data_IF_699406634200
#
_entry.id   IF_699406634200
#
_cell.length_a   1.000
_cell.length_b   1.000
_cell.length_c   1.000
_cell.angle_alpha   90.00
_cell.angle_beta   90.00
_cell.angle_gamma   90.00
#
_symmetry.space_group_name_H-M   'P 1'
#
loop_
_entity.id
_entity.type
_entity.pdbx_description
1 polymer ?
#
# COMPACT_ATOMS: atom_id res chain seq x y z
N UNK A 1 -36.54 -11.91 -11.02
CA UNK A 1 -35.30 -12.66 -11.57
C UNK A 1 -34.78 -11.84 -12.69
N UNK A 2 -33.56 -10.53 -12.37
CA UNK A 2 -32.53 -10.24 -13.51
C UNK A 2 -31.34 -10.39 -12.57
N UNK A 3 -30.71 -11.34 -13.73
CA UNK A 3 -29.12 -11.62 -13.12
C UNK A 3 -28.66 -10.30 -13.75
N UNK A 4 -27.95 -9.31 -13.31
CA UNK A 4 -26.87 -8.33 -13.75
C UNK A 4 -25.19 -8.99 -13.24
N UNK A 5 -25.19 -9.80 -14.70
CA UNK A 5 -23.84 -10.10 -14.43
C UNK A 5 -22.80 -8.87 -14.49
N UNK A 6 -22.05 -8.92 -13.53
CA UNK A 6 -21.37 -7.90 -13.23
C UNK A 6 -19.89 -8.31 -14.04
N UNK A 7 -19.38 -7.56 -14.55
CA UNK A 7 -18.44 -8.44 -15.64
C UNK A 7 -17.20 -7.66 -15.22
N UNK A 8 -16.03 -8.75 -14.86
CA UNK A 8 -15.07 -8.67 -13.99
C UNK A 8 -14.15 -8.60 -15.58
N UNK A 9 -14.37 -6.94 -15.65
CA UNK A 9 -13.02 -6.74 -16.44
C UNK A 9 -11.21 -7.08 -15.91
N UNK A 10 -10.90 -8.07 -16.57
CA UNK A 10 -9.71 -8.55 -16.67
C UNK A 10 -8.81 -7.58 -17.58
N UNK A 11 -8.10 -6.60 -16.46
CA UNK A 11 -7.04 -6.09 -17.13
C UNK A 11 -5.65 -6.87 -17.83
N UNK A 12 -5.96 -7.56 -18.98
CA UNK A 12 -4.97 -7.91 -19.63
C UNK A 12 -3.79 -6.92 -19.83
N UNK A 13 -2.85 -7.17 -19.01
CA UNK A 13 -1.50 -6.39 -18.77
C UNK A 13 -0.77 -7.05 -20.08
N UNK A 14 -0.75 -6.42 -21.35
CA UNK A 14 0.18 -7.08 -22.27
C UNK A 14 1.62 -6.66 -21.53
N UNK A 15 2.38 -7.53 -21.35
CA UNK A 15 3.77 -7.75 -21.29
C UNK A 15 4.55 -8.03 -22.25
N UNK A 16 4.24 -6.96 -22.83
CA UNK A 16 5.76 -6.35 -24.34
C UNK A 16 7.16 -6.79 -23.39
N UNK A 17 8.14 -7.69 -24.16
CA UNK A 17 8.76 -8.33 -24.04
C UNK A 17 10.16 -6.94 -24.08
N UNK A 18 11.05 -6.64 -23.42
CA UNK A 18 12.29 -6.21 -23.79
C UNK A 18 12.28 -4.76 -23.77
N UNK A 19 11.52 -4.18 -23.28
CA UNK A 19 12.48 -2.96 -22.77
C UNK A 19 13.30 -2.68 -21.78
N UNK A 20 14.56 -2.99 -21.79
CA UNK A 20 15.34 -2.62 -21.21
C UNK A 20 15.59 -0.86 -20.31
N UNK A 21 14.87 -0.21 -19.99
CA UNK A 21 14.81 1.30 -19.44
C UNK A 21 16.05 1.40 -19.24
N UNK A 22 16.87 1.74 -19.74
CA UNK A 22 18.35 2.67 -19.10
C UNK A 22 17.99 3.81 -17.45
N UNK A 23 18.46 3.30 -16.87
CA UNK A 23 18.48 3.49 -15.17
C UNK A 23 19.08 4.91 -15.32
N UNK A 24 18.02 6.20 -15.32
CA UNK A 24 18.64 7.54 -15.07
C UNK A 24 19.00 7.66 -13.64
N UNK A 25 19.93 7.90 -12.89
CA UNK A 25 20.60 8.16 -11.99
C UNK A 25 21.30 9.66 -11.96
N UNK A 26 21.14 10.25 -10.38
CA UNK A 26 21.78 11.32 -9.91
C UNK A 26 22.89 11.15 -8.81
N UNK A 27 24.23 11.22 -9.31
CA UNK A 27 25.48 11.06 -8.93
C UNK A 27 25.83 12.61 -8.07
N UNK A 28 25.98 12.47 -6.75
CA UNK A 28 26.82 14.20 -6.33
C UNK A 28 28.45 13.46 -6.28
N UNK A 29 29.16 14.29 -6.70
CA UNK A 29 30.21 14.56 -6.37
C UNK A 29 30.55 15.09 -5.21
N UNK A 30 32.10 14.54 -5.08
CA UNK A 30 32.77 15.25 -4.18
C UNK A 30 32.56 16.80 -3.32
N UNK A 31 32.82 17.68 -4.63
CA UNK A 31 32.74 19.02 -4.96
C UNK A 31 31.50 19.23 -4.22
N UNK A 32 30.25 18.53 -4.86
CA UNK A 32 28.52 19.15 -4.06
C UNK A 32 27.89 19.22 -5.56
N UNK A 33 28.40 18.35 -6.98
CA UNK A 33 28.32 19.01 -8.01
C UNK A 33 27.15 17.81 -8.46
N UNK A 34 25.93 17.96 -8.99
CA UNK A 34 25.48 16.21 -9.36
C UNK A 34 25.64 16.23 -10.79
N UNK A 35 25.71 15.48 -11.32
CA UNK A 35 25.45 14.54 -12.64
C UNK A 35 24.53 13.73 -12.88
N UNK A 36 23.54 13.93 -13.67
CA UNK A 36 22.36 13.36 -13.97
C UNK A 36 22.30 12.37 -15.64
N UNK A 37 22.51 11.43 -15.45
CA UNK A 37 22.45 10.76 -16.34
C UNK A 37 21.75 9.22 -16.38
N UNK A 38 22.03 8.23 -17.55
CA UNK A 38 21.89 7.23 -17.83
C UNK A 38 23.09 6.39 -17.00
N UNK A 39 22.62 5.16 -16.24
CA UNK A 39 23.94 4.30 -15.42
C UNK A 39 23.59 3.40 -16.61
N UNK A 40 25.11 3.16 -17.14
CA UNK A 40 25.39 1.92 -18.21
C UNK A 40 25.94 0.96 -17.02
N UNK A 41 26.97 1.59 -16.43
CA UNK A 41 27.51 0.34 -15.50
C UNK A 41 28.08 0.66 -14.13
N UNK A 42 28.00 -0.05 -12.88
CA UNK A 42 28.44 0.03 -11.80
C UNK A 42 29.28 -1.29 -10.90
N UNK A 43 30.64 -0.98 -11.59
CA UNK A 43 31.44 -1.60 -10.74
C UNK A 43 31.93 -2.13 -9.27
N UNK A 44 31.06 -3.21 -8.00
CA UNK A 44 31.26 -3.30 -7.35
C UNK A 44 32.64 -3.42 -6.35
N UNK A 45 33.56 -4.06 -7.71
CA UNK A 45 35.26 -3.89 -7.32
C UNK A 45 36.09 -3.18 -6.72
N UNK A 46 35.70 -2.48 -8.11
CA UNK A 46 36.97 -1.35 -7.96
C UNK A 46 36.00 -0.08 -7.95
N UNK A 47 34.21 -0.11 -7.38
CA UNK A 47 33.98 1.05 -7.18
C UNK A 47 33.73 1.94 -8.58
N UNK A 48 34.13 1.89 -9.77
CA UNK A 48 33.29 2.78 -10.94
C UNK A 48 31.80 2.52 -11.16
N UNK A 49 32.03 3.68 -11.35
CA UNK A 49 30.37 4.21 -12.00
C UNK A 49 30.66 4.55 -13.54
N UNK A 50 30.16 4.02 -14.35
CA UNK A 50 29.76 5.12 -15.73
C UNK A 50 28.82 5.07 -15.72
N UNK A 51 28.46 6.53 -16.91
CA UNK A 51 27.54 7.17 -16.34
C UNK A 51 27.29 7.52 -17.83
N UNK A 52 26.34 8.18 -18.76
CA UNK A 52 26.00 8.10 -19.94
C UNK A 52 25.32 9.20 -19.91
N UNK A 53 26.02 11.17 -19.56
CA UNK A 53 25.41 12.31 -19.16
C UNK A 53 25.14 12.86 -21.00
N UNK A 54 23.69 13.58 -20.59
CA UNK A 54 23.51 13.68 -22.32
C UNK A 54 23.76 14.93 -23.08
N UNK A 55 24.71 15.59 -21.91
CA UNK A 55 25.77 16.74 -22.72
C UNK A 55 27.28 16.29 -22.87
N UNK A 56 27.73 15.82 -22.31
CA UNK A 56 29.06 15.34 -21.69
C UNK A 56 29.32 14.02 -22.15
N UNK A 57 28.48 13.47 -22.37
CA UNK A 57 28.54 12.06 -22.94
C UNK A 57 28.77 10.71 -21.88
N UNK A 58 29.25 9.68 -22.36
CA UNK A 58 29.93 8.63 -21.42
C UNK A 58 31.12 9.29 -20.42
N UNK A 59 30.69 9.44 -19.22
CA UNK A 59 31.85 9.72 -18.47
C UNK A 59 31.98 8.21 -17.37
N UNK A 60 33.49 8.21 -16.82
CA UNK A 60 33.52 7.17 -16.42
C UNK A 60 34.09 7.97 -14.82
N UNK A 61 33.36 7.26 -13.74
CA UNK A 61 33.36 8.04 -12.37
C UNK A 61 34.19 7.07 -11.19
N UNK A 62 35.25 7.60 -10.62
CA UNK A 62 35.72 6.66 -9.53
C UNK A 62 35.37 6.89 -8.18
N UNK A 63 35.11 5.93 -7.15
CA UNK A 63 34.48 6.23 -6.01
C UNK A 63 35.05 7.50 -4.98
N UNK A 64 36.24 7.78 -5.42
CA UNK A 64 37.09 8.77 -4.78
C UNK A 64 36.43 10.07 -5.37
N UNK A 65 35.81 10.04 -6.44
CA UNK A 65 35.23 11.04 -7.12
C UNK A 65 33.66 11.18 -7.04
N UNK A 66 32.98 10.60 -6.42
CA UNK A 66 31.67 10.24 -5.73
C UNK A 66 31.76 11.08 -4.52
N UNK A 67 30.37 11.35 -3.60
CA UNK A 67 30.17 11.64 -2.98
C UNK A 67 30.12 10.22 -2.17
N UNK A 68 30.15 9.79 -0.68
CA UNK A 68 29.59 9.07 -0.23
C UNK A 68 27.98 9.25 -0.44
N UNK A 69 27.83 7.79 -0.93
CA UNK A 69 25.95 7.63 -0.66
C UNK A 69 25.66 7.85 0.86
N UNK A 70 24.98 8.65 1.89
CA UNK A 70 24.36 8.18 2.80
C UNK A 70 23.63 6.83 2.73
N UNK A 71 24.27 6.22 4.01
CA UNK A 71 23.53 4.91 4.32
C UNK A 71 21.96 5.81 4.33
N UNK A 72 20.97 4.66 3.54
CA UNK A 72 20.13 4.50 3.61
C UNK A 72 19.32 4.75 5.16
N UNK A 73 18.28 5.15 5.55
CA UNK A 73 17.88 4.98 7.02
C UNK A 73 17.35 3.72 6.69
N UNK A 74 17.69 2.57 8.06
CA UNK A 74 16.89 1.50 8.13
C UNK A 74 15.42 1.54 8.42
N UNK A 75 14.66 2.82 8.79
CA UNK A 75 13.70 2.84 9.86
C UNK A 75 12.90 4.18 8.76
N UNK A 76 11.64 3.86 8.25
CA UNK A 76 11.02 5.09 7.50
C UNK A 76 9.78 4.79 8.30
N UNK A 77 8.62 6.08 8.50
CA UNK A 77 7.89 6.14 9.18
C UNK A 77 7.34 7.36 8.81
N UNK A 78 5.71 7.02 8.56
CA UNK A 78 4.81 8.10 8.08
C UNK A 78 3.75 7.88 9.35
N UNK A 79 3.08 9.31 9.16
CA UNK A 79 1.74 9.94 10.29
C UNK A 79 0.78 10.63 9.41
N UNK A 80 -0.15 10.24 9.20
CA UNK A 80 -1.48 11.26 8.20
C UNK A 80 -2.45 11.38 9.27
N UNK A 81 -3.22 12.44 9.70
CA UNK A 81 -4.52 12.74 10.44
C UNK A 81 -5.61 13.47 9.15
N UNK A 82 -6.69 13.25 9.61
CA UNK A 82 -7.34 14.32 8.59
C UNK A 82 -8.93 14.59 9.55
N UNK A 83 -9.83 15.60 9.41
CA UNK A 83 -10.62 15.79 10.19
C UNK A 83 -11.39 17.16 9.15
N UNK A 84 -12.86 16.84 8.91
CA UNK A 84 -13.82 17.05 7.49
C UNK A 84 -14.85 17.39 8.76
N UNK A 85 -15.07 18.65 9.44
CA UNK A 85 -16.80 18.83 9.47
C UNK A 85 -17.27 19.67 8.41
N UNK A 86 -18.81 19.52 8.61
CA UNK A 86 -19.82 20.29 7.71
C UNK A 86 -20.80 20.67 8.44
N UNK A 87 -21.64 21.76 8.51
CA UNK A 87 -22.65 22.15 8.85
C UNK A 87 -23.30 23.17 8.16
N UNK A 88 -24.50 21.64 8.15
CA UNK A 88 -25.75 22.82 6.85
C UNK A 88 -27.46 22.80 7.38
N UNK A 89 -27.84 23.66 7.28
CA UNK A 89 -29.34 23.88 7.73
C UNK A 89 -29.54 23.22 9.31
N UNK A 90 -28.76 23.23 9.89
CA UNK A 90 -28.99 22.56 11.26
C UNK A 90 -28.51 20.90 11.63
N UNK A 91 -27.98 20.06 10.35
CA UNK A 91 -26.98 18.86 10.43
C UNK A 91 -25.74 19.63 10.89
N UNK A 92 -25.30 18.30 11.17
CA UNK A 92 -23.74 18.28 11.48
C UNK A 92 -23.13 17.50 10.80
N UNK A 93 -21.93 17.23 10.62
CA UNK A 93 -20.92 16.39 10.49
C UNK A 93 -19.61 16.17 11.08
N UNK A 94 -19.29 15.12 11.29
CA UNK A 94 -17.95 15.71 11.67
C UNK A 94 -16.98 14.37 11.02
N UNK A 95 -16.29 14.12 10.42
CA UNK A 95 -15.37 12.82 9.74
C UNK A 95 -13.82 12.93 10.26
N UNK A 96 -13.80 12.05 10.96
CA UNK A 96 -11.81 11.84 11.62
C UNK A 96 -10.98 10.80 11.01
N UNK A 97 -9.69 10.92 10.46
CA UNK A 97 -9.61 10.00 9.55
C UNK A 97 -7.70 9.59 10.18
N UNK A 98 -7.30 8.63 10.35
CA UNK A 98 -5.71 8.64 11.23
C UNK A 98 -5.43 7.26 10.89
N UNK A 99 -3.90 7.72 9.84
CA UNK A 99 -3.48 6.36 9.20
C UNK A 99 -1.50 6.86 9.71
N UNK A 100 -1.22 5.51 10.06
CA UNK A 100 0.47 5.30 10.26
C UNK A 100 0.97 4.24 9.68
N UNK A 101 2.33 3.91 8.95
CA UNK A 101 2.68 3.28 8.28
C UNK A 101 4.85 3.39 9.18
N UNK A 102 5.28 2.60 9.42
CA UNK A 102 6.43 2.22 9.49
C UNK A 102 7.02 0.90 8.96
N UNK A 103 8.29 1.37 8.53
CA UNK A 103 8.91 -0.10 7.63
C UNK A 103 10.67 0.16 8.08
N UNK A 104 10.65 -1.16 8.63
CA UNK A 104 12.77 -1.50 8.64
C UNK A 104 12.93 -2.11 7.16
N UNK A 105 13.73 -1.79 6.88
CA UNK A 105 14.51 -2.92 5.56
C UNK A 105 16.04 -2.61 6.17
N UNK A 106 16.50 -3.78 5.83
CA UNK A 106 18.22 -3.81 5.67
C UNK A 106 18.61 -4.33 4.41
N UNK A 107 19.49 -5.62 4.07
CA UNK A 107 19.52 -6.37 3.21
C UNK A 107 19.03 -8.03 3.24
N UNK A 108 19.02 -8.28 4.35
CA UNK A 108 18.37 -9.45 4.34
C UNK A 108 16.96 -9.50 4.98
N UNK A 109 16.51 -8.79 5.67
CA UNK A 109 15.10 -8.27 5.63
C UNK A 109 14.21 -7.48 5.59
N UNK A 110 13.06 -7.35 6.00
CA UNK A 110 11.80 -6.42 5.80
C UNK A 110 10.69 -6.13 6.49
N UNK A 111 10.47 -5.66 7.95
CA UNK A 111 9.31 -5.22 8.10
C UNK A 111 8.82 -4.18 8.43
N UNK A 112 7.38 -4.61 7.89
CA UNK A 112 6.16 -3.08 7.83
C UNK A 112 5.07 -3.33 8.56
N UNK A 113 4.97 -2.22 9.16
CA UNK A 113 3.65 -1.81 10.34
C UNK A 113 2.80 -1.22 9.77
N UNK A 114 1.66 -0.97 9.43
CA UNK A 114 1.15 -0.21 9.00
C UNK A 114 -0.58 -0.49 9.54
N UNK A 115 -1.17 0.83 9.85
CA UNK A 115 -2.28 0.96 10.43
C UNK A 115 -3.57 2.28 10.34
N UNK A 116 -4.61 2.10 10.05
CA UNK A 116 -5.82 3.26 9.63
C UNK A 116 -6.98 3.30 10.65
N UNK A 117 -7.89 4.37 11.00
CA UNK A 117 -8.89 4.74 11.91
C UNK A 117 -9.56 5.66 11.12
N UNK A 118 -10.72 5.51 10.49
CA UNK A 118 -11.92 6.36 9.85
C UNK A 118 -13.14 6.39 10.87
N UNK A 119 -13.37 7.15 11.35
CA UNK A 119 -14.81 7.74 11.97
C UNK A 119 -15.70 8.74 11.38
N UNK A 120 -16.83 8.82 11.05
CA UNK A 120 -17.69 9.02 10.66
C UNK A 120 -18.92 9.59 11.54
N UNK A 121 -19.71 10.73 11.83
CA UNK A 121 -20.83 10.62 12.80
C UNK A 121 -21.50 12.02 12.27
N UNK A 122 -22.65 11.86 11.89
CA UNK A 122 -23.46 12.85 11.61
C UNK A 122 -24.85 12.95 12.83
N UNK A 123 -25.32 14.16 12.80
CA UNK A 123 -26.88 14.39 13.57
C UNK A 123 -27.62 15.65 12.92
N UNK A 124 -28.57 15.07 12.32
CA UNK A 124 -29.73 15.73 11.91
C UNK A 124 -30.32 16.45 12.61
N UNK A 125 -30.86 17.62 12.39
CA UNK A 125 -32.01 18.60 13.16
C UNK A 125 -32.66 17.78 13.42
N UNK A 126 -33.03 17.66 15.14
CA UNK A 126 -34.09 16.81 15.89
C UNK A 126 -34.21 15.82 16.38
N UNK A 127 -32.81 14.97 15.61
CA UNK A 127 -32.52 13.29 15.70
C UNK A 127 -31.13 13.42 16.64
N UNK A 128 -30.94 12.01 17.15
CA UNK A 128 -30.20 12.12 17.99
C UNK A 128 -28.76 11.51 16.98
N UNK A 129 -27.21 11.13 17.67
CA UNK A 129 -26.39 11.38 17.26
C UNK A 129 -26.00 10.27 16.04
N UNK A 130 -25.82 9.87 15.17
CA UNK A 130 -25.60 8.53 14.49
C UNK A 130 -24.10 8.03 14.29
N UNK A 131 -23.60 7.05 13.97
CA UNK A 131 -22.78 6.86 13.11
C UNK A 131 -22.53 6.00 11.82
N UNK A 132 -21.80 6.92 10.98
CA UNK A 132 -22.19 6.66 9.76
C UNK A 132 -20.90 5.57 9.17
N UNK A 133 -19.78 5.96 9.87
CA UNK A 133 -18.45 5.10 9.88
C UNK A 133 -17.91 4.77 11.25
N UNK A 134 -17.71 3.84 11.20
CA UNK A 134 -16.36 3.41 12.57
C UNK A 134 -15.61 2.04 11.74
N UNK A 135 -14.27 2.65 11.25
CA UNK A 135 -13.93 1.86 10.59
C UNK A 135 -12.07 1.83 11.03
N UNK A 136 -11.57 0.08 11.16
CA UNK A 136 -10.04 0.31 11.56
C UNK A 136 -9.07 -0.35 10.63
N UNK A 137 -8.04 -0.45 10.53
CA UNK A 137 -7.09 -1.78 9.67
C UNK A 137 -5.85 -1.57 10.68
N UNK A 138 -5.30 -2.81 10.62
CA UNK A 138 -3.84 -2.92 10.94
C UNK A 138 -3.23 -4.12 10.27
N UNK A 139 -2.12 -4.11 9.92
CA UNK A 139 -1.35 -4.95 9.02
C UNK A 139 -0.01 -4.74 9.41
N UNK A 140 0.68 -5.95 9.90
CA UNK A 140 1.96 -6.58 10.10
C UNK A 140 2.88 -7.14 8.61
N UNK A 141 3.63 -7.29 7.54
CA UNK A 141 4.26 -7.87 6.90
C UNK A 141 5.80 -7.97 7.20
N UNK A 142 6.62 -9.56 7.14
CA UNK A 142 7.59 -9.82 7.26
C UNK A 142 7.85 -10.33 5.79
N UNK A 143 9.09 -9.48 5.43
CA UNK A 143 9.67 -10.78 4.12
C UNK A 143 11.12 -10.52 4.32
N UNK A 144 11.79 -11.68 3.97
CA UNK A 144 13.29 -12.07 3.82
C UNK A 144 13.39 -12.42 2.67
N UNK A 145 14.23 -12.32 1.49
CA UNK A 145 14.73 -12.42 0.82
C UNK A 145 15.38 -13.55 0.67
N UNK A 146 15.21 -14.94 -0.40
CA UNK A 146 16.01 -15.81 -0.63
C UNK A 146 16.61 -15.89 -1.81
N UNK A 147 16.33 -15.37 -2.97
CA UNK A 147 16.68 -15.09 -3.75
C UNK A 147 17.08 -13.12 -5.18
N UNK A 148 17.22 -13.42 -5.93
CA UNK A 148 17.63 -11.87 -6.42
C UNK A 148 16.34 -11.66 -6.85
N UNK A 149 15.31 -12.24 -6.49
CA UNK A 149 13.88 -11.92 -7.57
C UNK A 149 12.61 -12.74 -6.59
N UNK A 150 13.05 -13.28 -5.49
CA UNK A 150 12.54 -14.49 -4.86
C UNK A 150 12.45 -13.68 -3.25
N UNK A 151 11.23 -13.58 -2.37
CA UNK A 151 11.12 -13.40 -1.28
C UNK A 151 10.11 -13.92 -0.34
N UNK A 152 10.64 -15.08 0.94
CA UNK A 152 9.48 -15.84 1.51
C UNK A 152 9.04 -14.05 2.61
N UNK A 153 7.64 -14.46 2.56
CA UNK A 153 6.71 -13.35 3.36
C UNK A 153 6.16 -14.19 4.87
N UNK A 154 5.74 -13.70 5.63
CA UNK A 154 4.21 -13.53 6.07
C UNK A 154 3.51 -12.27 6.39
N UNK A 155 2.28 -12.35 6.91
CA UNK A 155 1.17 -10.67 6.65
C UNK A 155 0.02 -11.41 7.92
N UNK A 156 0.22 -10.67 8.37
CA UNK A 156 -1.26 -10.22 9.35
C UNK A 156 -2.26 -9.39 9.06
N UNK A 157 -2.98 -9.43 8.58
CA UNK A 157 -3.49 -8.36 8.25
C UNK A 157 -5.20 -8.10 9.19
N UNK A 158 -5.79 -7.32 10.00
CA UNK A 158 -6.91 -6.88 10.60
C UNK A 158 -7.90 -5.62 10.10
N UNK A 159 -8.77 -6.11 9.78
CA UNK A 159 -10.22 -5.05 10.03
C UNK A 159 -10.99 -5.21 10.94
N UNK A 160 -11.18 -3.92 11.25
CA UNK A 160 -12.51 -3.54 11.72
C UNK A 160 -13.79 -2.30 10.95
N UNK A 161 -14.95 -3.26 10.60
CA UNK A 161 -16.11 -2.57 10.81
C UNK A 161 -17.22 -2.14 11.60
N UNK A 162 -17.23 -1.39 12.33
CA UNK A 162 -18.18 -1.27 13.72
C UNK A 162 -19.18 -1.06 13.18
N UNK A 163 -19.61 -0.63 11.43
CA UNK A 163 -21.14 -0.15 11.25
C UNK A 163 -21.72 -1.78 10.12
N UNK A 164 -21.12 -2.80 10.40
CA UNK A 164 -21.11 -4.13 9.75
C UNK A 164 -22.70 -4.57 10.73
N UNK A 165 -23.73 -5.27 10.27
CA UNK A 165 -24.03 -6.59 10.92
C UNK A 165 -23.82 -7.85 11.59
N UNK A 166 -23.16 -8.42 10.44
CA UNK A 166 -21.69 -9.28 10.78
C UNK A 166 -20.38 -9.02 9.80
N UNK A 167 -19.87 -9.26 10.72
CA UNK A 167 -18.07 -9.81 10.51
C UNK A 167 -17.73 -8.32 10.83
N UNK A 168 -17.70 -7.77 11.87
CA UNK A 168 -17.54 -6.42 11.89
C UNK A 168 -15.87 -6.81 12.47
N UNK A 169 -15.47 -7.64 12.49
CA UNK A 169 -13.60 -8.00 12.69
C UNK A 169 -13.61 -8.79 11.73
N UNK A 170 -12.61 -8.54 11.09
CA UNK A 170 -11.89 -9.54 10.09
C UNK A 170 -10.45 -10.22 10.19
N UNK A 171 -9.74 -10.93 10.74
CA UNK A 171 -8.56 -11.30 10.50
C UNK A 171 -7.92 -12.56 8.97
N UNK A 172 -7.16 -11.79 8.90
CA UNK A 172 -6.66 -12.62 7.62
C UNK A 172 -5.23 -12.77 8.00
N UNK A 173 -4.46 -14.30 8.14
CA UNK A 173 -3.02 -14.46 8.02
C UNK A 173 -2.56 -15.36 6.83
N UNK A 174 -1.78 -14.62 6.13
CA UNK A 174 -1.17 -14.80 5.10
C UNK A 174 0.08 -15.78 4.71
N UNK A 175 1.15 -17.00 4.29
CA UNK A 175 2.57 -17.10 4.19
C UNK A 175 2.64 -17.65 3.00
N UNK A 176 3.73 -17.14 2.43
CA UNK A 176 3.92 -17.56 0.82
C UNK A 176 5.25 -16.77 0.02
N UNK A 177 5.17 -16.83 -0.98
CA UNK A 177 6.26 -16.28 -1.75
C UNK A 177 6.03 -15.12 -2.31
N UNK A 178 6.94 -13.94 -1.94
CA UNK A 178 6.73 -12.25 -3.06
C UNK A 178 7.93 -12.32 -4.20
N UNK A 179 7.40 -11.98 -5.06
CA UNK A 179 8.32 -11.51 -6.62
C UNK A 179 8.43 -10.49 -6.98
N UNK A 180 9.75 -9.89 -6.65
CA UNK A 180 9.68 -8.20 -7.08
C UNK A 180 9.90 -8.32 -8.68
N UNK A 181 8.61 -7.76 -9.18
CA UNK A 181 8.88 -7.79 -10.57
C UNK A 181 10.27 -6.49 -11.18
N UNK A 182 9.40 -5.56 -10.72
CA UNK A 182 9.95 -3.94 -11.06
C UNK A 182 10.91 -3.50 -10.01
N UNK A 183 11.85 -2.85 -9.67
CA UNK A 183 12.51 -2.11 -8.91
C UNK A 183 13.47 -1.78 -9.52
N UNK A 184 13.24 -0.31 -9.43
CA UNK A 184 14.12 0.77 -9.95
C UNK A 184 13.65 2.19 -8.80
N UNK A 185 14.45 3.25 -9.06
CA UNK A 185 14.24 3.89 -8.06
C UNK A 185 13.17 4.82 -7.96
N UNK A 186 11.80 4.97 -9.00
CA UNK A 186 10.97 5.53 -9.12
C UNK A 186 9.82 4.45 -9.23
N UNK A 187 10.18 3.31 -9.28
CA UNK A 187 8.98 1.99 -9.24
C UNK A 187 9.30 0.84 -8.71
N UNK A 188 8.43 0.26 -8.06
CA UNK A 188 8.85 -0.95 -7.08
C UNK A 188 7.06 -1.57 -7.65
N UNK A 189 7.52 -2.63 -7.93
CA UNK A 189 5.94 -3.64 -8.31
C UNK A 189 6.51 -5.21 -7.92
N UNK A 190 5.55 -5.36 -6.82
CA UNK A 190 5.57 -6.60 -5.76
C UNK A 190 4.77 -7.47 -6.06
N UNK A 191 4.33 -8.94 -6.77
CA UNK A 191 3.16 -9.43 -6.58
C UNK A 191 3.84 -10.57 -5.99
N UNK A 192 2.66 -11.24 -4.69
CA UNK A 192 3.24 -12.11 -3.62
C UNK A 192 1.48 -13.31 -3.69
N UNK A 193 1.70 -14.17 -3.00
CA UNK A 193 0.95 -15.52 -3.35
C UNK A 193 0.93 -16.83 -2.45
N UNK A 194 0.23 -17.06 -1.16
CA UNK A 194 -0.05 -18.10 -0.67
C UNK A 194 -0.96 -18.04 0.13
N UNK A 195 -1.09 -19.64 0.88
CA UNK A 195 -2.16 -20.05 1.35
C UNK A 195 -2.08 -18.99 2.63
N UNK A 196 -3.93 -18.76 2.93
CA UNK A 196 -3.65 -17.82 3.68
C UNK A 196 -5.35 -19.03 4.85
N UNK A 197 -5.35 -17.92 5.75
CA UNK A 197 -6.57 -18.48 6.27
C UNK A 197 -7.27 -16.84 7.04
N UNK A 198 -8.75 -17.03 6.92
CA UNK A 198 -9.50 -16.20 7.30
C UNK A 198 -10.30 -15.84 8.23
N UNK A 199 -10.45 -15.12 9.18
CA UNK A 199 -11.81 -15.76 10.54
C UNK A 199 -12.16 -14.18 10.15
N UNK A 200 -14.03 -14.25 10.49
CA UNK A 200 -14.98 -12.51 10.75
C UNK A 200 -15.68 -13.11 11.86
N UNK A 201 -16.17 -12.35 12.62
CA UNK A 201 -16.69 -12.45 13.69
C UNK A 201 -17.05 -11.36 13.88
N UNK A 202 -18.03 -10.57 15.00
CA UNK A 202 -18.64 -10.03 15.62
C UNK A 202 -20.26 -8.92 14.40
N UNK A 203 -20.66 -8.50 15.48
CA UNK A 203 -22.16 -7.78 14.44
C UNK A 203 -23.41 -8.62 15.12
N UNK A 204 -24.22 -7.50 15.17
CA UNK A 204 -25.70 -8.21 15.93
C UNK A 204 -26.31 -9.34 15.16
N UNK A 205 -25.91 -9.53 13.96
CA UNK A 205 -26.43 -10.92 12.79
C UNK A 205 -25.63 -11.85 13.09
N UNK A 206 -24.39 -11.69 13.30
CA UNK A 206 -22.86 -12.74 13.58
C UNK A 206 -23.61 -14.39 14.05
N UNK A 207 -24.60 -14.17 15.35
CA UNK A 207 -25.08 -15.44 15.55
C UNK A 207 -26.09 -16.05 14.79
N UNK A 208 -26.62 -15.43 13.65
CA UNK A 208 -27.40 -16.14 12.68
C UNK A 208 -26.95 -15.94 11.31
N UNK A 209 -25.83 -16.04 10.81
CA UNK A 209 -24.87 -15.75 9.63
C UNK A 209 -23.83 -16.67 9.73
N UNK A 210 -24.05 -17.68 8.76
CA UNK A 210 -23.13 -19.31 8.84
C UNK A 210 -21.55 -19.04 8.65
N UNK A 211 -21.20 -18.03 8.28
CA UNK A 211 -19.85 -17.69 7.70
C UNK A 211 -19.38 -16.93 9.35
N UNK A 212 -19.72 -16.52 9.65
CA UNK A 212 -19.15 -15.40 11.49
C UNK A 212 -19.04 -16.24 12.37
N UNK A 213 -17.84 -15.84 12.62
CA UNK A 213 -17.67 -16.90 13.94
C UNK A 213 -16.44 -18.09 13.65
N UNK A 214 -16.53 -18.08 12.72
CA UNK A 214 -15.66 -19.40 11.76
C UNK A 214 -14.20 -18.59 11.13
N UNK A 215 -13.40 -19.42 10.83
CA UNK A 215 -12.09 -19.74 10.55
C UNK A 215 -12.27 -20.33 8.93
N UNK A 216 -11.67 -19.99 7.82
CA UNK A 216 -11.45 -20.48 6.45
C UNK A 216 -10.09 -20.52 6.03
N UNK A 217 -9.52 -21.95 4.95
CA UNK A 217 -8.84 -21.54 4.64
C UNK A 217 -8.87 -21.23 3.23
N UNK A 218 -7.72 -20.50 2.25
CA UNK A 218 -7.74 -20.29 1.35
C UNK A 218 -6.35 -19.84 0.63
N UNK A 219 -6.39 -18.95 -0.18
CA UNK A 219 -5.35 -18.61 -0.90
C UNK A 219 -5.87 -17.01 -1.14
N UNK A 220 -4.19 -16.07 -1.12
CA UNK A 220 -4.58 -14.82 -1.34
C UNK A 220 -3.01 -14.36 -2.36
N UNK A 221 -3.71 -14.05 -3.42
CA UNK A 221 -2.86 -13.18 -4.02
C UNK A 221 -2.63 -11.76 -4.04
N UNK A 222 -1.55 -10.86 -4.38
CA UNK A 222 -1.43 -9.32 -3.85
C UNK A 222 -0.53 -8.78 -4.73
N UNK A 223 -0.90 -7.49 -5.13
CA UNK A 223 -0.29 -7.26 -6.51
C UNK A 223 0.00 -5.60 -5.66
N UNK A 224 0.94 -5.40 -5.05
CA UNK A 224 1.55 -3.84 -4.56
C UNK A 224 2.57 -3.28 -5.51
N UNK A 225 2.00 -2.02 -6.05
CA UNK A 225 2.75 -1.04 -7.18
C UNK A 225 2.48 0.37 -5.59
N UNK A 226 4.25 0.44 -6.14
CA UNK A 226 4.83 2.11 -5.71
C UNK A 226 5.77 2.66 -6.62
N UNK A 227 4.80 3.91 -7.23
CA UNK A 227 4.97 4.86 -8.43
C UNK A 227 5.52 5.92 -7.73
N UNK A 228 6.72 6.26 -8.09
CA UNK A 228 7.07 8.03 -7.90
C UNK A 228 7.79 8.66 -8.81
N UNK A 229 6.62 9.36 -9.79
CA UNK A 229 7.11 10.16 -11.31
C UNK A 229 7.88 11.72 -11.11
N UNK A 230 7.57 12.12 -10.16
CA UNK A 230 8.24 13.25 -9.49
C UNK A 230 9.07 13.29 -8.22
N UNK A 231 9.75 13.58 -7.47
CA UNK A 231 10.18 13.97 -6.14
C UNK A 231 8.81 14.62 -5.07
N UNK A 232 8.09 15.08 -5.72
CA UNK A 232 6.66 15.64 -4.74
C UNK A 232 5.70 15.18 -5.14
N UNK A 233 5.66 13.66 -5.74
CA UNK A 233 4.19 12.82 -6.14
C UNK A 233 4.59 11.73 -6.14
N UNK A 234 3.35 10.65 -5.05
CA UNK A 234 3.95 9.50 -5.14
C UNK A 234 2.71 8.77 -5.25
N UNK A 235 2.14 7.68 -6.16
CA UNK A 235 1.69 6.90 -5.88
C UNK A 235 1.84 5.31 -5.59
N UNK A 236 0.69 4.79 -5.28
CA UNK A 236 0.18 3.99 -4.30
C UNK A 236 -0.84 2.87 -4.95
N UNK A 237 -0.61 1.62 -5.42
CA UNK A 237 -1.88 0.75 -5.35
C UNK A 237 -1.49 -0.60 -5.34
N UNK A 238 -2.83 -1.34 -4.45
CA UNK A 238 -2.45 -2.10 -3.49
C UNK A 238 -3.86 -3.29 -4.23
N UNK A 239 -3.40 -4.55 -4.65
CA UNK A 239 -4.72 -5.02 -5.03
C UNK A 239 -4.72 -6.59 -4.28
N UNK A 240 -5.52 -6.62 -2.80
CA UNK A 240 -5.66 -8.25 -2.36
C UNK A 240 -7.36 -9.00 -3.09
N UNK A 241 -6.36 -10.17 -4.01
CA UNK A 241 -7.68 -10.72 -4.08
C UNK A 241 -7.70 -11.93 -3.12
N UNK A 242 -8.48 -12.88 -2.36
CA UNK A 242 -8.45 -13.68 -1.14
C UNK A 242 -9.60 -14.60 -1.83
N UNK A 243 -8.86 -16.01 -2.13
CA UNK A 243 -9.82 -17.10 -2.54
C UNK A 243 -9.81 -17.82 -1.29
N UNK A 244 -12.01 -18.09 -0.93
CA UNK A 244 -11.56 -18.97 0.64
C UNK A 244 -11.81 -19.98 0.00
N UNK A 245 -11.75 -21.55 0.56
CA UNK A 245 -11.98 -22.73 0.39
C UNK A 245 -13.74 -23.25 0.84
N UNK A 246 -14.49 -22.25 0.91
CA UNK A 246 -15.78 -22.48 1.43
C UNK A 246 -16.60 -22.78 0.33
N UNK A 247 -17.48 -23.74 0.54
CA UNK A 247 -19.14 -23.58 -0.12
C UNK A 247 -19.74 -21.64 0.08
N UNK A 248 -20.04 -21.33 -1.08
CA UNK A 248 -20.87 -20.39 -1.24
C UNK A 248 -20.28 -19.17 -0.80
N UNK A 249 -18.79 -19.22 -0.42
CA UNK A 249 -18.17 -17.84 -0.36
C UNK A 249 -17.73 -17.19 -1.63
N UNK A 250 -17.78 -16.30 -2.15
CA UNK A 250 -17.03 -15.42 -3.25
C UNK A 250 -16.00 -15.19 -2.67
N UNK A 251 -14.75 -15.27 -4.14
CA UNK A 251 -13.34 -14.60 -3.25
C UNK A 251 -13.88 -12.94 -2.86
N UNK A 252 -13.44 -12.65 -1.94
CA UNK A 252 -12.99 -11.03 -1.48
C UNK A 252 -12.07 -10.41 -2.44
N UNK A 253 -11.73 -8.82 -2.83
CA UNK A 253 -11.24 -7.97 -3.44
C UNK A 253 -10.94 -7.16 -2.55
N UNK A 254 -9.67 -6.68 -1.81
CA UNK A 254 -9.14 -5.24 -1.18
C UNK A 254 -8.57 -4.17 -2.45
N UNK A 255 -9.00 -3.37 -2.93
CA UNK A 255 -8.06 -2.32 -3.68
C UNK A 255 -8.09 -0.95 -3.00
N UNK A 256 -6.78 -0.64 -2.86
CA UNK A 256 -6.40 0.58 -2.39
C UNK A 256 -5.39 1.35 -3.06
N UNK A 257 -6.26 2.52 -3.57
CA UNK A 257 -5.38 3.49 -4.38
C UNK A 257 -4.98 5.00 -3.09
N UNK A 258 -3.47 5.21 -3.09
CA UNK A 258 -2.58 6.41 -2.31
C UNK A 258 -2.05 7.22 -3.39
N UNK A 259 -1.96 8.44 -3.15
CA UNK A 259 -1.76 9.35 -3.80
C UNK A 259 -1.34 10.50 -2.36
N UNK A 260 0.14 10.53 -2.83
CA UNK A 260 0.77 11.10 -1.40
C UNK A 260 1.32 12.53 -2.53
N UNK A 261 0.99 13.90 -2.09
CA UNK A 261 1.87 15.05 -2.85
C UNK A 261 2.78 15.84 -1.58
N UNK A 262 3.80 15.98 -1.96
CA UNK A 262 5.11 16.64 -1.44
C UNK A 262 5.07 18.26 -1.46
N UNK A 263 5.10 19.15 -0.97
CA UNK A 263 5.08 20.56 -1.24
C UNK A 263 6.47 20.97 -1.95
N UNK A 264 7.18 20.15 -1.09
CA UNK A 264 8.45 20.96 -1.92
C UNK A 264 9.27 19.59 -1.81
N UNK A 265 10.86 19.39 -2.74
CA UNK A 265 11.20 18.10 -2.71
C UNK A 265 11.71 17.54 -1.90
N UNK A 266 12.34 18.10 -0.45
CA UNK A 266 12.79 18.08 0.74
C UNK A 266 12.08 18.28 1.75
N UNK A 267 10.62 18.43 1.60
CA UNK A 267 9.43 18.42 2.47
C UNK A 267 9.21 17.21 3.55
N UNK A 268 9.38 17.03 4.56
CA UNK A 268 8.76 16.35 5.36
C UNK A 268 7.21 15.85 5.61
N UNK A 269 6.48 17.36 5.11
CA UNK A 269 5.12 17.27 4.97
C UNK A 269 4.70 17.04 4.16
N UNK A 270 3.52 16.22 3.98
CA UNK A 270 2.65 15.33 2.84
C UNK A 270 1.32 15.50 2.76
N UNK A 271 0.52 15.58 1.87
CA UNK A 271 -1.01 14.95 1.82
C UNK A 271 -1.29 14.11 1.01
N UNK A 272 -1.82 13.77 1.44
CA UNK A 272 -2.69 11.60 1.01
C UNK A 272 -3.92 11.69 0.66
N UNK A 273 -4.16 11.72 -0.35
CA UNK A 273 -5.50 10.80 -0.77
C UNK A 273 -5.93 9.52 -1.03
N UNK A 274 -6.72 8.82 -0.32
CA UNK A 274 -6.39 7.20 -0.10
C UNK A 274 -7.83 7.13 -0.80
N UNK A 275 -8.28 6.65 -1.24
CA UNK A 275 -9.22 5.35 -1.66
C UNK A 275 -9.12 3.87 -1.77
N UNK A 276 -10.00 3.15 -0.66
CA UNK A 276 -10.00 2.21 -0.75
C UNK A 276 -11.16 1.16 -0.89
N UNK A 277 -11.81 0.19 -1.58
CA UNK A 277 -12.48 -0.48 -1.87
C UNK A 277 -12.80 -1.80 -1.47
N UNK A 278 -13.63 -2.63 -0.36
CA UNK A 278 -13.44 -3.84 -0.09
C UNK A 278 -14.38 -4.67 -0.42
N UNK A 279 -14.47 -5.37 -1.00
CA UNK A 279 -15.44 -6.22 -1.54
C UNK A 279 -15.33 -7.88 -0.84
N UNK A 280 -15.91 -8.20 0.37
CA UNK A 280 -16.03 -9.22 1.04
C UNK A 280 -17.71 -10.16 1.67
N UNK A 281 -17.69 -11.09 0.64
CA UNK A 281 -19.04 -11.67 0.97
C UNK A 281 -19.53 -12.50 2.15
N UNK A 282 -18.40 -12.87 2.73
CA UNK A 282 -18.53 -12.86 4.81
C UNK A 282 -18.70 -12.25 5.25
N UNK A 283 -19.06 -10.91 5.00
CA UNK A 283 -19.32 -9.79 5.50
C UNK A 283 -21.09 -8.71 5.34
N UNK A 284 -21.48 -8.73 6.20
CA UNK A 284 -22.54 -7.50 5.49
C UNK A 284 -23.04 -6.09 6.23
N UNK A 285 -22.61 -5.35 5.30
CA UNK A 285 -22.50 -5.28 3.78
C UNK A 285 -21.26 -5.86 3.21
N UNK A 286 -21.57 -7.00 2.19
CA UNK A 286 -20.53 -7.12 1.30
C UNK A 286 -19.40 -6.19 0.63
N UNK A 287 -19.98 -5.11 0.20
CA UNK A 287 -19.35 -3.88 -0.11
C UNK A 287 -19.08 -2.44 0.65
N UNK A 288 -18.03 -2.51 0.85
CA UNK A 288 -17.31 -0.81 1.42
C UNK A 288 -16.22 -0.38 0.84
N UNK A 289 -16.37 0.72 1.16
CA UNK A 289 -15.90 1.98 -0.09
C UNK A 289 -15.52 2.84 0.74
N UNK A 290 -14.13 3.55 1.11
CA UNK A 290 -13.75 4.55 1.68
C UNK A 290 -12.60 5.44 1.00
N UNK A 291 -13.07 6.75 1.17
CA UNK A 291 -12.18 8.02 0.42
C UNK A 291 -11.83 8.71 1.54
N UNK A 292 -10.42 8.91 2.14
CA UNK A 292 -9.88 9.95 3.07
C UNK A 292 -8.97 10.93 2.90
N UNK A 293 -9.07 12.13 3.25
CA UNK A 293 -8.02 13.17 2.42
C UNK A 293 -6.88 13.48 4.04
N UNK A 294 -5.69 13.23 4.19
CA UNK A 294 -4.98 13.96 5.11
C UNK A 294 -3.99 14.59 5.11
N UNK A 295 -3.44 15.05 6.23
CA UNK A 295 -2.18 16.18 6.29
C UNK A 295 -1.42 14.70 6.99
N UNK A 296 -0.42 14.97 6.80
CA UNK A 296 1.20 14.13 7.06
C UNK A 296 2.30 14.17 7.07
N UNK A 297 3.69 13.63 8.12
CA UNK A 297 4.86 13.77 7.85
C UNK A 297 5.25 12.53 7.87
N UNK A 298 6.06 12.34 6.95
CA UNK A 298 7.72 11.31 7.39
C UNK A 298 8.89 11.83 7.70
N UNK A 299 8.80 10.88 8.36
CA UNK A 299 10.06 10.52 9.06
C UNK A 299 11.03 9.65 8.75
N UNK A 300 12.11 9.78 8.40
CA UNK A 300 13.51 9.32 8.34
C UNK A 300 14.66 9.30 8.45
#
# INVERSE_FOLDING_TARGET
MHRSLATAGLLSLCLAPGMSWAETVSLTLRNGDSLHGELVERNPNNGTTVLNHPQLGRLELTADQLKPAKPKPLWASSISAGVIGNEKDGDNSLSISFSGKTRYKDDQQKLSLSGSFNSSKSKDSGEPLSIDTEKGSAELRYDKPIAANLDLFALSNYQYNGTNDSGVNTVLGNIGVAFPLLKSETTELTMSIGPSLQWSGGGITCASDTFCGNSYGGATLTADLSWKPWPSLQFGLQNQFTAVWANEVQPGNTLTAEVRYYPAENSKLLTTLRVQSIYQSMNTPELNNTITAQLGADFS
#
